data_IF_254324154657
#
_entry.id   IF_254324154657
#
_cell.length_a   1.000
_cell.length_b   1.000
_cell.length_c   1.000
_cell.angle_alpha   90.00
_cell.angle_beta   90.00
_cell.angle_gamma   90.00
#
_symmetry.space_group_name_H-M   'P 1'
#
loop_
_entity.id
_entity.type
_entity.pdbx_description
1 polymer ?
#
# COMPACT_ATOMS: atom_id res chain seq x y z
N UNK A 1 -42.72 7.33 -0.13
CA UNK A 1 -41.78 7.92 -0.61
C UNK A 1 -41.46 7.16 -2.22
N UNK A 2 -41.30 8.52 -2.92
CA UNK A 2 -41.74 8.01 -4.36
C UNK A 2 -40.29 7.51 -4.87
N UNK A 3 -40.79 6.02 -5.94
CA UNK A 3 -40.01 5.01 -6.52
C UNK A 3 -39.14 5.85 -7.61
N UNK A 4 -37.95 6.57 -7.55
CA UNK A 4 -37.13 7.09 -8.69
C UNK A 4 -37.33 6.16 -10.06
N UNK A 5 -37.49 7.67 -11.11
CA UNK A 5 -38.19 7.38 -12.16
C UNK A 5 -36.86 6.71 -13.25
N UNK A 6 -37.14 5.38 -13.76
CA UNK A 6 -36.10 4.75 -14.30
C UNK A 6 -35.05 5.46 -15.24
N UNK A 7 -35.17 6.82 -15.95
CA UNK A 7 -34.56 8.02 -16.07
C UNK A 7 -33.61 8.60 -15.13
N UNK A 8 -34.24 8.99 -14.06
CA UNK A 8 -33.29 9.92 -12.95
C UNK A 8 -31.99 8.60 -12.56
N UNK A 9 -32.67 7.38 -12.50
CA UNK A 9 -31.57 6.20 -12.37
C UNK A 9 -29.97 6.09 -13.53
N UNK A 10 -30.43 6.39 -14.95
CA UNK A 10 -29.73 6.21 -15.48
C UNK A 10 -28.92 7.44 -15.84
N UNK A 11 -29.49 8.97 -15.44
CA UNK A 11 -29.13 10.12 -15.82
C UNK A 11 -27.75 10.36 -14.67
N UNK A 12 -28.34 9.61 -13.14
CA UNK A 12 -27.07 9.62 -12.41
C UNK A 12 -25.77 8.99 -12.84
N UNK A 13 -26.14 7.66 -13.24
CA UNK A 13 -25.15 6.87 -13.59
C UNK A 13 -24.08 7.74 -15.03
N UNK A 14 -24.89 7.90 -15.66
CA UNK A 14 -24.09 8.89 -16.69
C UNK A 14 -23.43 10.02 -16.17
N UNK A 15 -23.86 10.92 -15.04
CA UNK A 15 -22.87 11.88 -14.48
C UNK A 15 -21.66 11.43 -13.53
N UNK A 16 -21.94 10.00 -12.93
CA UNK A 16 -20.70 9.65 -11.69
C UNK A 16 -19.92 9.36 -12.91
N UNK A 17 -20.03 8.52 -14.54
CA UNK A 17 -19.15 8.49 -15.32
C UNK A 17 -18.54 9.68 -15.90
N UNK A 18 -19.42 10.70 -16.05
CA UNK A 18 -18.41 12.12 -16.40
C UNK A 18 -17.61 12.94 -14.97
N UNK A 19 -17.66 12.09 -13.68
CA UNK A 19 -16.63 12.43 -13.14
C UNK A 19 -17.32 13.58 -12.33
N UNK A 20 -19.01 13.71 -12.46
CA UNK A 20 -19.94 14.62 -11.52
C UNK A 20 -19.24 14.49 -10.05
N UNK A 21 -19.24 15.32 -8.94
CA UNK A 21 -19.14 15.21 -7.65
C UNK A 21 -20.27 14.50 -7.00
N UNK A 22 -20.49 13.99 -5.60
CA UNK A 22 -20.93 13.16 -5.09
C UNK A 22 -22.12 14.59 -4.75
N UNK A 23 -21.93 15.51 -3.66
CA UNK A 23 -22.21 16.04 -3.10
C UNK A 23 -23.40 16.99 -4.21
N UNK A 24 -23.18 17.37 -5.49
CA UNK A 24 -23.49 18.32 -6.21
C UNK A 24 -24.96 16.90 -7.01
N UNK A 25 -24.99 15.74 -6.95
CA UNK A 25 -25.63 14.82 -7.52
C UNK A 25 -26.96 14.75 -6.51
N UNK A 26 -26.36 14.39 -5.36
CA UNK A 26 -27.74 14.39 -4.24
C UNK A 26 -28.36 15.76 -4.05
N UNK A 27 -27.82 16.66 -3.91
CA UNK A 27 -28.80 18.32 -4.73
C UNK A 27 -29.44 18.29 -5.62
N UNK A 28 -29.40 17.25 -6.21
CA UNK A 28 -30.35 17.24 -7.90
C UNK A 28 -31.18 16.31 -7.40
N UNK A 29 -30.34 14.88 -7.24
CA UNK A 29 -31.51 13.61 -7.52
C UNK A 29 -32.22 12.80 -6.27
N UNK A 30 -31.40 13.57 -5.12
CA UNK A 30 -31.72 13.21 -3.74
C UNK A 30 -30.53 12.19 -3.17
N UNK A 31 -30.65 11.99 -2.19
CA UNK A 31 -29.00 10.85 -2.12
C UNK A 31 -29.52 9.29 -1.88
N UNK A 32 -30.95 9.02 -1.43
CA UNK A 32 -30.96 7.28 -1.83
C UNK A 32 -31.33 7.42 -3.34
N UNK A 33 -31.14 7.97 -4.28
CA UNK A 33 -31.16 7.78 -5.49
C UNK A 33 -29.68 7.77 -5.93
N UNK A 34 -29.15 8.22 -5.41
CA UNK A 34 -27.63 8.63 -5.98
C UNK A 34 -26.72 7.41 -5.35
N UNK A 35 -27.17 7.30 -3.98
CA UNK A 35 -26.70 6.13 -3.42
C UNK A 35 -26.59 4.86 -3.81
N UNK A 36 -27.79 4.56 -4.62
CA UNK A 36 -27.94 3.46 -5.01
C UNK A 36 -27.57 3.18 -6.77
N UNK A 37 -27.40 3.99 -6.86
CA UNK A 37 -26.95 4.08 -8.32
C UNK A 37 -25.14 4.36 -8.36
N UNK A 38 -24.91 4.71 -7.11
CA UNK A 38 -23.63 4.61 -7.12
C UNK A 38 -23.16 2.99 -6.67
N UNK A 39 -23.57 2.53 -5.84
CA UNK A 39 -23.58 1.05 -5.55
C UNK A 39 -23.51 -0.20 -6.47
N UNK A 40 -24.90 0.35 -7.10
CA UNK A 40 -24.62 -0.30 -8.53
C UNK A 40 -23.48 0.12 -9.71
N UNK A 41 -22.93 1.43 -10.00
CA UNK A 41 -22.26 1.50 -10.50
C UNK A 41 -21.02 1.13 -10.03
N UNK A 42 -20.45 0.89 -8.88
CA UNK A 42 -18.85 0.56 -8.77
C UNK A 42 -18.90 -0.91 -8.57
N UNK A 43 -19.96 -1.65 -8.65
CA UNK A 43 -20.12 -2.98 -8.82
C UNK A 43 -19.95 -3.31 -10.56
N UNK A 44 -20.80 -2.90 -11.14
CA UNK A 44 -21.14 -3.09 -12.74
C UNK A 44 -19.85 -2.59 -13.56
N UNK A 45 -19.10 -1.07 -13.01
CA UNK A 45 -18.41 -0.76 -14.00
C UNK A 45 -16.89 -0.79 -13.52
N UNK A 46 -16.58 -0.87 -14.80
CA UNK A 46 -14.54 -1.08 -14.86
C UNK A 46 -14.15 0.05 -15.18
N UNK A 47 -14.66 1.41 -14.91
CA UNK A 47 -13.73 2.48 -15.86
C UNK A 47 -12.74 3.35 -14.54
N UNK A 48 -12.20 4.38 -14.72
CA UNK A 48 -11.28 4.97 -13.73
C UNK A 48 -12.11 5.69 -12.75
N UNK A 49 -13.34 5.89 -12.89
CA UNK A 49 -13.42 6.62 -12.18
C UNK A 49 -14.78 5.92 -10.73
N UNK A 50 -14.53 4.39 -11.07
CA UNK A 50 -15.35 3.32 -10.38
C UNK A 50 -14.55 3.84 -8.59
N UNK A 51 -13.58 4.19 -8.63
CA UNK A 51 -12.40 4.01 -7.31
C UNK A 51 -13.13 5.37 -6.81
N UNK A 52 -12.99 6.54 -7.10
CA UNK A 52 -13.78 7.69 -6.62
C UNK A 52 -14.95 7.59 -6.07
N UNK A 53 -15.85 7.10 -6.94
CA UNK A 53 -17.31 7.08 -7.04
C UNK A 53 -17.49 5.64 -5.30
N UNK A 54 -16.85 5.32 -5.45
CA UNK A 54 -16.81 4.17 -4.18
C UNK A 54 -16.38 4.39 -2.93
N UNK A 55 -15.10 5.58 -2.54
CA UNK A 55 -14.50 6.52 -1.81
C UNK A 55 -15.98 7.61 -1.22
N UNK A 56 -16.64 8.12 -2.56
CA UNK A 56 -17.10 9.15 -1.76
C UNK A 56 -18.66 8.70 -1.38
N UNK A 57 -18.98 7.45 -1.79
CA UNK A 57 -20.13 6.65 -0.75
C UNK A 57 -19.68 6.45 0.13
N UNK A 58 -18.12 6.13 0.58
CA UNK A 58 -17.76 5.82 1.93
C UNK A 58 -17.73 6.66 3.27
N UNK A 59 -17.51 8.02 2.46
CA UNK A 59 -17.30 8.79 3.27
C UNK A 59 -18.58 9.46 3.75
N UNK A 60 -19.99 9.65 2.86
CA UNK A 60 -20.88 10.70 2.68
C UNK A 60 -22.21 9.91 3.53
N UNK A 61 -21.67 8.42 4.09
CA UNK A 61 -23.03 8.26 5.31
C UNK A 61 -22.28 7.12 5.81
N UNK A 62 -22.85 7.17 7.21
CA UNK A 62 -21.91 6.08 8.05
C UNK A 62 -22.89 4.61 7.94
N UNK A 63 -24.87 5.18 7.74
CA UNK A 63 -25.58 3.81 7.58
C UNK A 63 -25.20 3.36 6.22
N UNK A 64 -25.04 4.17 5.19
CA UNK A 64 -24.45 3.69 3.68
C UNK A 64 -23.09 2.76 3.71
N UNK A 65 -22.30 2.98 4.12
CA UNK A 65 -20.63 2.64 4.57
C UNK A 65 -20.79 0.88 4.93
N UNK A 66 -21.61 0.83 6.34
CA UNK A 66 -21.86 -0.09 7.04
C UNK A 66 -22.65 -1.30 5.85
N UNK A 67 -23.90 -0.98 5.39
CA UNK A 67 -24.17 -1.79 4.48
C UNK A 67 -23.03 -1.94 3.44
N UNK A 68 -22.30 -1.23 2.88
CA UNK A 68 -21.87 -1.04 1.18
C UNK A 68 -20.74 -2.07 1.43
N UNK A 69 -20.08 -2.00 2.65
CA UNK A 69 -18.68 -2.75 3.03
C UNK A 69 -19.35 -4.31 3.50
N UNK A 70 -20.31 -4.68 3.94
CA UNK A 70 -20.98 -5.78 3.81
C UNK A 70 -21.00 -6.68 2.75
N UNK A 71 -21.51 -5.88 1.67
CA UNK A 71 -21.35 -6.48 0.18
C UNK A 71 -20.34 -6.88 -0.25
N UNK A 72 -20.17 -8.10 -0.17
CA UNK A 72 -18.95 -8.75 -0.83
C UNK A 72 -18.72 -8.26 -2.65
N UNK A 73 -19.71 -8.29 -3.42
CA UNK A 73 -19.45 -7.43 -4.65
C UNK A 73 -18.84 -6.15 -4.59
N UNK A 74 -19.39 -5.51 -3.99
CA UNK A 74 -19.17 -4.41 -3.91
C UNK A 74 -17.29 -3.92 -3.10
N UNK A 75 -16.97 -4.77 -2.18
CA UNK A 75 -15.47 -4.73 -1.48
C UNK A 75 -14.91 -5.66 -2.45
N UNK A 76 -14.99 -6.30 -3.09
CA UNK A 76 -14.22 -7.00 -4.39
C UNK A 76 -14.55 -5.42 -5.56
N UNK A 77 -14.97 -5.03 -5.75
CA UNK A 77 -14.76 -3.86 -6.98
C UNK A 77 -14.06 -2.97 -6.70
N UNK A 78 -14.16 -2.61 -5.02
CA UNK A 78 -13.60 -1.06 -4.62
C UNK A 78 -12.09 -1.88 -3.89
N UNK A 79 -11.34 -3.04 -4.22
CA UNK A 79 -9.88 -3.75 -4.20
C UNK A 79 -9.36 -3.89 -5.53
N UNK A 80 -10.34 -4.00 -5.99
CA UNK A 80 -9.67 -4.17 -7.81
C UNK A 80 -9.85 -2.72 -8.12
N UNK A 81 -10.65 -1.32 -7.76
CA UNK A 81 -9.68 -0.12 -7.60
C UNK A 81 -8.97 0.70 -7.28
N UNK A 82 -8.18 -0.15 -6.19
CA UNK A 82 -7.31 0.05 -5.53
C UNK A 82 -6.02 0.10 -6.63
N UNK A 83 -5.97 -1.00 -7.34
CA UNK A 83 -5.13 -2.13 -8.50
C UNK A 83 -5.26 -1.18 -9.71
N UNK A 84 -6.34 -0.46 -10.27
CA UNK A 84 -6.55 0.22 -11.25
C UNK A 84 -5.79 1.07 -11.65
N UNK A 85 -5.06 0.97 -13.15
CA UNK A 85 -4.45 1.91 -13.59
C UNK A 85 -4.67 3.64 -13.92
N UNK A 86 -4.12 3.98 -14.22
CA UNK A 86 -4.40 5.85 -14.01
C UNK A 86 -4.88 5.83 -15.47
N UNK A 87 -4.96 6.82 -15.63
CA UNK A 87 -5.42 7.43 -16.99
C UNK A 87 -4.35 7.26 -17.91
N UNK A 88 -4.68 6.97 -19.19
CA UNK A 88 -3.57 6.71 -20.43
C UNK A 88 -2.72 7.35 -20.21
N UNK A 89 -2.69 8.76 -20.23
CA UNK A 89 -1.54 10.03 -20.44
C UNK A 89 -0.51 9.24 -19.08
N UNK A 90 -1.00 8.82 -18.32
CA UNK A 90 0.29 8.65 -17.35
C UNK A 90 0.92 7.18 -17.65
N UNK A 91 0.58 6.50 -18.66
CA UNK A 91 0.53 5.18 -18.95
C UNK A 91 2.19 5.25 -20.10
N UNK A 92 3.51 4.53 -20.13
CA UNK A 92 3.81 4.08 -20.58
C UNK A 92 3.71 2.95 -21.96
N UNK A 93 3.45 4.02 -23.22
CA UNK A 93 2.82 3.81 -24.39
C UNK A 93 3.14 2.16 -25.02
N UNK A 94 4.33 1.58 -24.72
CA UNK A 94 5.03 0.46 -24.99
C UNK A 94 4.50 -0.48 -23.95
N UNK A 95 5.29 -0.19 -22.67
CA UNK A 95 5.07 -1.30 -21.74
C UNK A 95 3.55 -1.69 -21.07
N UNK A 96 2.76 -0.84 -20.92
CA UNK A 96 1.59 -0.31 -20.64
C UNK A 96 1.62 -0.77 -19.05
N UNK A 97 2.30 0.25 -18.94
CA UNK A 97 2.97 -0.05 -17.44
C UNK A 97 2.73 1.58 -16.40
N UNK A 98 2.19 2.10 -15.55
CA UNK A 98 2.26 3.67 -15.02
C UNK A 98 3.85 3.99 -14.89
N UNK A 99 3.64 5.07 -15.60
CA UNK A 99 5.21 5.62 -15.96
C UNK A 99 5.87 5.74 -14.22
N UNK A 100 6.99 6.28 -14.59
CA UNK A 100 7.70 5.90 -13.05
C UNK A 100 8.68 7.29 -12.95
N UNK A 101 9.45 6.95 -14.47
CA UNK A 101 10.97 8.58 -14.55
C UNK A 101 10.45 8.97 -16.48
N UNK A 102 9.21 9.41 -16.23
CA UNK A 102 8.88 9.76 -17.81
C UNK A 102 9.68 10.86 -18.60
N UNK A 103 10.35 10.33 -19.55
CA UNK A 103 11.06 11.06 -20.38
C UNK A 103 10.36 11.32 -22.03
N UNK A 104 10.78 12.54 -22.46
CA UNK A 104 10.28 12.60 -23.48
C UNK A 104 11.32 12.16 -24.85
N UNK A 105 10.88 11.41 -25.91
CA UNK A 105 11.85 11.25 -27.06
C UNK A 105 12.38 12.53 -27.80
N UNK A 106 13.14 12.48 -29.17
CA UNK A 106 13.28 13.88 -29.57
C UNK A 106 11.99 13.76 -30.78
N UNK A 107 11.46 12.70 -31.16
CA UNK A 107 10.29 12.70 -31.79
C UNK A 107 8.22 13.17 -31.14
N UNK A 108 8.76 13.85 -29.92
CA UNK A 108 7.61 13.94 -28.89
C UNK A 108 6.73 13.31 -28.13
N UNK A 109 7.32 12.10 -28.44
CA UNK A 109 6.47 10.75 -27.62
C UNK A 109 6.84 10.94 -26.39
N UNK A 110 6.36 10.24 -25.33
CA UNK A 110 6.71 10.20 -24.11
C UNK A 110 6.69 8.94 -23.77
N UNK A 111 7.38 8.25 -22.73
CA UNK A 111 8.33 6.99 -22.51
C UNK A 111 8.45 6.71 -20.97
N UNK A 112 8.77 5.77 -20.45
CA UNK A 112 9.05 5.65 -19.02
C UNK A 112 10.68 5.40 -19.35
N UNK A 113 11.84 6.01 -18.46
CA UNK A 113 13.22 6.09 -18.67
C UNK A 113 13.48 4.66 -19.73
N UNK A 114 13.07 3.95 -18.25
CA UNK A 114 13.88 2.31 -18.57
C UNK A 114 13.40 1.46 -19.61
N UNK A 115 12.48 1.97 -20.30
CA UNK A 115 12.09 2.30 -21.51
C UNK A 115 12.37 2.49 -22.93
N UNK A 116 12.99 3.67 -23.04
CA UNK A 116 13.84 4.62 -23.68
C UNK A 116 14.98 4.63 -23.38
N UNK A 117 16.23 4.32 -22.46
CA UNK A 117 17.17 3.68 -22.41
C UNK A 117 17.65 2.63 -20.97
N UNK A 118 18.78 2.15 -21.57
CA UNK A 118 19.73 1.00 -21.31
C UNK A 118 19.87 1.26 -19.71
N UNK A 119 20.54 0.74 -18.91
CA UNK A 119 21.53 1.24 -17.49
C UNK A 119 22.29 2.28 -17.33
N UNK A 120 22.92 1.98 -18.52
CA UNK A 120 24.28 2.50 -18.82
C UNK A 120 24.06 4.02 -19.16
N UNK A 121 22.65 4.62 -19.60
CA UNK A 121 21.86 5.59 -20.30
C UNK A 121 22.47 5.48 -21.61
N UNK A 122 22.45 4.80 -22.15
CA UNK A 122 22.38 4.74 -23.79
C UNK A 122 20.88 4.17 -24.41
N UNK A 123 20.73 4.87 -25.61
CA UNK A 123 19.25 4.72 -26.09
C UNK A 123 19.15 3.66 -26.61
N UNK A 124 17.27 2.75 -26.44
CA UNK A 124 17.67 1.52 -26.58
C UNK A 124 16.81 1.68 -28.18
N UNK A 125 16.13 3.06 -28.35
CA UNK A 125 15.70 3.29 -29.75
C UNK A 125 16.44 4.12 -30.79
N UNK A 126 16.43 3.76 -31.67
CA UNK A 126 16.83 4.86 -32.89
C UNK A 126 16.21 5.50 -34.03
N UNK A 127 14.67 4.86 -33.58
CA UNK A 127 13.89 5.40 -34.97
C UNK A 127 12.93 4.96 -33.54
N UNK A 128 11.52 6.15 -33.64
CA UNK A 128 10.44 6.58 -32.90
C UNK A 128 9.30 5.19 -33.45
N UNK A 129 9.03 4.17 -31.79
CA UNK A 129 8.39 3.33 -32.48
C UNK A 129 7.03 3.43 -32.79
N UNK A 130 6.38 4.54 -33.14
CA UNK A 130 5.15 5.33 -33.31
C UNK A 130 5.20 5.82 -34.86
N UNK A 131 6.91 6.85 -35.18
CA UNK A 131 6.34 7.30 -36.34
C UNK A 131 7.54 6.55 -37.23
N UNK A 132 7.95 5.64 -36.72
CA UNK A 132 9.53 5.28 -37.67
C UNK A 132 10.24 6.23 -38.32
N UNK A 133 10.29 7.27 -37.35
CA UNK A 133 11.50 8.51 -37.81
C UNK A 133 12.58 8.25 -37.19
N UNK A 134 14.01 8.38 -37.51
CA UNK A 134 15.31 8.74 -36.47
C UNK A 134 15.10 9.46 -35.55
N UNK A 135 15.58 9.18 -34.28
CA UNK A 135 15.76 9.44 -33.30
C UNK A 135 17.29 10.17 -33.07
N UNK A 136 17.08 11.31 -32.32
CA UNK A 136 17.79 11.79 -31.86
C UNK A 136 18.61 10.82 -30.70
N UNK A 137 20.22 10.99 -30.06
CA UNK A 137 20.32 9.83 -29.14
C UNK A 137 20.40 10.72 -27.99
N UNK A 138 19.32 11.75 -27.32
CA UNK A 138 18.82 11.97 -26.54
C UNK A 138 17.40 12.28 -25.72
N UNK A 139 17.24 12.12 -24.63
CA UNK A 139 15.90 11.92 -23.86
C UNK A 139 15.84 13.31 -22.86
N UNK A 140 14.46 13.40 -22.85
CA UNK A 140 14.89 14.71 -21.68
C UNK A 140 13.60 14.80 -20.89
N UNK A 141 13.90 14.50 -19.65
CA UNK A 141 13.05 14.29 -18.15
C UNK A 141 12.07 15.32 -18.36
N UNK A 142 10.96 14.69 -18.18
CA UNK A 142 9.36 15.03 -17.55
C UNK A 142 9.03 15.21 -16.62
N UNK A 143 9.89 16.26 -15.71
CA UNK A 143 9.24 16.39 -14.33
C UNK A 143 8.26 16.69 -14.08
N UNK A 144 6.67 17.68 -14.53
CA UNK A 144 5.92 17.55 -14.68
C UNK A 144 4.77 16.71 -14.42
N UNK A 145 5.21 15.55 -15.38
CA UNK A 145 4.87 14.30 -15.63
C UNK A 145 4.86 13.45 -14.52
N UNK A 146 6.75 13.64 -14.13
CA UNK A 146 6.63 12.40 -13.10
C UNK A 146 5.96 12.58 -11.71
N UNK A 147 5.67 14.41 -11.54
CA UNK A 147 4.85 15.09 -10.60
C UNK A 147 3.18 14.23 -10.68
N UNK A 148 2.75 14.02 -11.30
CA UNK A 148 1.43 14.21 -12.04
C UNK A 148 1.37 12.22 -11.63
N UNK A 149 2.11 11.65 -11.97
CA UNK A 149 2.50 10.19 -11.52
C UNK A 149 2.10 9.98 -9.93
N UNK A 150 3.28 10.40 -9.60
CA UNK A 150 3.78 10.90 -8.01
C UNK A 150 2.08 10.97 -7.50
N UNK A 151 1.78 12.02 -7.77
CA UNK A 151 0.40 12.46 -7.32
C UNK A 151 -0.75 11.27 -7.25
N UNK A 152 -0.84 10.59 -8.34
CA UNK A 152 -1.81 9.77 -8.46
C UNK A 152 -1.41 8.26 -7.36
N UNK A 153 0.11 8.04 -7.45
CA UNK A 153 0.42 7.51 -6.32
C UNK A 153 -0.08 7.60 -4.96
N UNK A 154 -0.10 8.49 -4.80
CA UNK A 154 -0.31 9.32 -3.44
C UNK A 154 -1.84 9.03 -2.78
N UNK A 155 -2.62 9.42 -3.72
CA UNK A 155 -3.66 9.51 -3.76
C UNK A 155 -4.19 7.96 -3.49
N UNK A 156 -3.96 6.98 -4.11
CA UNK A 156 -4.77 5.42 -4.52
C UNK A 156 -3.54 5.20 -2.92
N UNK A 157 -2.30 5.56 -2.64
CA UNK A 157 -1.76 4.96 -0.99
C UNK A 157 -2.68 5.45 -0.41
N UNK A 158 -3.03 6.53 -0.34
CA UNK A 158 -4.26 7.25 0.88
C UNK A 158 -5.38 6.38 0.58
N UNK A 159 -6.31 6.40 -0.45
CA UNK A 159 -7.23 5.43 -0.48
C UNK A 159 -6.84 4.22 0.20
N UNK A 160 -5.95 3.43 -0.21
CA UNK A 160 -5.67 1.89 0.48
C UNK A 160 -5.77 1.77 2.18
N UNK A 161 -5.02 3.16 2.97
CA UNK A 161 -4.96 3.42 3.95
C UNK A 161 -6.34 2.98 4.18
N UNK A 162 -7.18 4.41 3.90
CA UNK A 162 -8.34 4.57 4.10
C UNK A 162 -9.46 2.97 4.30
N UNK A 163 -9.38 2.32 3.08
CA UNK A 163 -9.72 0.98 3.13
C UNK A 163 -9.42 0.32 3.96
N UNK A 164 -8.28 0.27 4.22
CA UNK A 164 -7.71 -0.94 5.49
C UNK A 164 -8.57 -0.33 6.63
N UNK A 165 -8.71 0.61 7.10
CA UNK A 165 -8.84 1.23 8.47
C UNK A 165 -10.42 0.70 8.22
N UNK A 166 -11.19 1.17 7.26
CA UNK A 166 -12.71 1.14 7.30
C UNK A 166 -12.79 -1.08 7.47
N UNK A 167 -12.20 -1.53 6.79
CA UNK A 167 -12.30 -3.25 6.85
C UNK A 167 -12.06 -3.56 8.21
N UNK A 168 -10.69 -2.71 9.11
CA UNK A 168 -10.55 -3.40 10.21
C UNK A 168 -11.63 -2.53 11.52
N UNK A 169 -12.22 -1.68 10.93
CA UNK A 169 -13.72 -1.02 11.82
C UNK A 169 -14.37 -2.55 11.85
N UNK A 170 -14.98 -2.88 10.58
CA UNK A 170 -15.63 -4.24 10.18
C UNK A 170 -15.25 -5.54 11.08
N UNK A 171 -14.11 -5.67 11.62
CA UNK A 171 -13.61 -6.96 11.60
C UNK A 171 -13.12 -8.13 10.82
N UNK A 172 -12.79 -7.24 9.11
CA UNK A 172 -12.32 -8.02 7.89
C UNK A 172 -10.97 -7.88 8.03
N UNK A 173 -10.44 -8.63 9.00
CA UNK A 173 -8.91 -8.76 8.77
C UNK A 173 -8.37 -9.19 7.73
N UNK A 174 -8.83 -10.38 6.90
CA UNK A 174 -8.27 -10.71 5.81
C UNK A 174 -8.26 -10.16 4.75
N UNK A 175 -9.29 -9.54 4.49
CA UNK A 175 -9.08 -8.23 3.36
C UNK A 175 -8.82 -7.11 3.69
N UNK A 176 -8.38 -6.27 4.79
CA UNK A 176 -7.33 -5.92 5.02
C UNK A 176 -5.96 -5.87 5.09
N UNK A 177 -4.88 -7.15 5.21
CA UNK A 177 -4.21 -7.81 4.91
C UNK A 177 -3.96 -7.71 3.34
N UNK A 178 -4.94 -7.73 2.55
CA UNK A 178 -4.31 -7.54 0.96
C UNK A 178 -4.38 -6.11 0.50
N UNK A 179 -5.31 -5.37 1.67
CA UNK A 179 -5.08 -3.80 1.05
C UNK A 179 -3.53 -3.54 2.16
N UNK A 180 -3.45 -4.16 3.00
CA UNK A 180 -1.68 -3.87 3.40
C UNK A 180 -0.69 -3.92 2.62
N UNK A 181 -0.93 -5.03 1.92
CA UNK A 181 0.34 -5.56 0.39
C UNK A 181 0.08 -4.12 -0.42
N UNK A 182 -1.45 -4.17 -0.90
CA UNK A 182 -1.12 -2.72 -1.62
C UNK A 182 -0.77 -2.04 -1.80
N UNK A 183 -0.69 -1.37 -0.39
CA UNK A 183 -0.59 0.03 0.58
C UNK A 183 0.68 0.24 0.16
N UNK A 184 2.11 -1.21 0.27
CA UNK A 184 3.00 -1.42 0.54
C UNK A 184 3.95 -1.12 -0.62
N UNK A 185 3.35 -1.89 -1.39
CA UNK A 185 3.94 -1.55 -3.06
C UNK A 185 3.61 0.25 -3.57
N UNK A 186 2.65 1.04 -3.01
CA UNK A 186 2.58 2.35 -3.51
C UNK A 186 3.48 3.00 -2.72
N UNK A 187 3.64 2.62 -1.35
CA UNK A 187 4.70 3.39 -0.64
C UNK A 187 6.01 3.06 -0.99
N UNK A 188 6.50 1.85 -1.57
CA UNK A 188 7.80 1.86 -1.60
C UNK A 188 8.09 2.45 -3.06
N UNK A 189 7.09 2.61 -3.64
CA UNK A 189 7.10 2.97 -5.57
C UNK A 189 7.25 4.77 -4.96
N UNK A 190 6.70 5.21 -4.14
CA UNK A 190 6.48 6.44 -4.05
C UNK A 190 7.74 7.17 -2.92
N UNK A 191 8.37 6.24 -1.94
CA UNK A 191 9.44 6.47 -1.02
C UNK A 191 9.21 6.73 0.20
N UNK A 192 9.10 5.54 1.06
CA UNK A 192 8.90 5.85 2.49
C UNK A 192 9.43 6.97 3.44
N UNK A 193 10.44 8.26 2.44
CA UNK A 193 11.18 8.84 3.59
C UNK A 193 10.82 10.25 2.79
N UNK A 194 9.96 10.24 1.93
CA UNK A 194 9.34 11.85 1.87
C UNK A 194 7.94 11.51 2.40
N UNK A 195 6.65 10.70 2.74
CA UNK A 195 5.49 10.71 2.99
C UNK A 195 5.86 9.74 4.47
N UNK A 196 6.78 10.08 5.61
CA UNK A 196 6.65 9.93 6.34
C UNK A 196 5.18 9.49 7.44
N UNK A 197 4.05 10.51 7.61
CA UNK A 197 3.27 10.37 7.97
C UNK A 197 1.85 9.19 7.26
N UNK A 198 1.83 9.14 6.35
CA UNK A 198 0.90 7.97 5.83
C UNK A 198 2.07 6.43 5.96
N UNK A 199 3.23 6.26 5.92
CA UNK A 199 3.76 5.34 6.53
C UNK A 199 3.76 5.13 7.58
N UNK A 200 3.45 5.87 8.53
CA UNK A 200 3.57 5.58 10.28
C UNK A 200 2.17 5.29 9.94
N UNK A 201 0.91 5.74 9.65
CA UNK A 201 -0.48 5.75 9.77
C UNK A 201 -0.30 3.99 9.43
N UNK A 202 -0.26 3.58 8.13
CA UNK A 202 -0.43 2.14 7.52
C UNK A 202 0.37 1.47 8.70
N UNK A 203 1.91 1.58 9.19
CA UNK A 203 2.04 0.81 10.82
C UNK A 203 1.33 0.93 11.65
N UNK A 204 1.00 2.20 12.17
CA UNK A 204 -0.48 2.32 13.31
C UNK A 204 -1.49 1.22 13.00
N UNK A 205 -2.11 0.96 11.74
CA UNK A 205 -3.21 0.25 11.20
C UNK A 205 -2.81 -1.28 11.19
N UNK A 206 -1.19 -1.58 10.73
CA UNK A 206 -0.94 -2.92 10.73
C UNK A 206 -1.10 -3.82 11.81
N UNK A 207 -0.44 -2.77 12.76
CA UNK A 207 -0.29 -3.20 14.09
C UNK A 207 -1.70 -3.62 14.85
N UNK A 208 -2.72 -3.07 14.48
CA UNK A 208 -4.41 -3.18 14.75
C UNK A 208 -4.93 -4.98 14.42
N UNK A 209 -4.24 -4.88 13.53
CA UNK A 209 -4.68 -6.50 13.14
C UNK A 209 -3.79 -7.89 13.72
N UNK A 210 -4.72 -8.60 14.19
CA UNK A 210 -4.37 -10.13 14.87
C UNK A 210 -3.72 -10.77 13.88
N UNK A 211 -3.42 -10.56 12.87
CA UNK A 211 -2.53 -10.92 11.59
C UNK A 211 -1.22 -10.57 11.00
N UNK A 212 -0.99 -9.49 11.86
CA UNK A 212 0.72 -8.90 11.87
C UNK A 212 1.29 -9.96 12.77
N UNK A 213 1.18 -11.33 12.55
CA UNK A 213 2.31 -12.70 13.16
C UNK A 213 2.82 -13.18 12.52
N UNK A 214 3.10 -12.88 11.27
CA UNK A 214 4.74 -12.93 10.72
C UNK A 214 5.50 -12.20 11.01
N UNK A 215 6.79 -12.72 11.91
CA UNK A 215 8.05 -11.70 11.75
C UNK A 215 8.68 -11.01 11.37
N UNK A 216 8.54 -11.29 9.88
CA UNK A 216 8.59 -9.83 8.75
C UNK A 216 8.11 -8.95 8.92
N UNK A 217 6.60 -9.36 9.19
CA UNK A 217 5.68 -8.15 8.59
C UNK A 217 5.93 -6.86 9.88
N UNK A 218 6.09 -7.53 11.08
CA UNK A 218 6.15 -6.80 12.34
C UNK A 218 7.39 -6.35 12.45
N UNK A 219 8.27 -7.12 12.28
CA UNK A 219 9.92 -6.14 11.65
C UNK A 219 9.75 -5.29 10.82
N UNK A 220 9.34 -5.52 9.38
CA UNK A 220 8.99 -4.33 8.55
C UNK A 220 7.69 -2.71 9.02
N UNK A 221 6.93 -3.06 10.09
CA UNK A 221 6.45 -2.03 10.63
C UNK A 221 7.15 -1.30 11.33
N UNK A 222 7.90 -2.14 12.39
CA UNK A 222 9.17 -1.33 13.46
C UNK A 222 9.97 -0.34 12.84
N UNK A 223 11.12 -1.23 11.83
CA UNK A 223 11.52 -0.53 10.73
C UNK A 223 11.06 0.95 10.28
N UNK A 224 10.04 0.72 9.88
CA UNK A 224 9.26 1.96 9.61
C UNK A 224 8.85 2.96 10.59
N UNK A 225 8.57 2.72 11.65
CA UNK A 225 8.44 3.39 12.34
C UNK A 225 9.70 3.71 13.03
N UNK A 226 10.77 3.30 13.20
CA UNK A 226 12.03 4.09 13.67
C UNK A 226 12.68 4.52 12.63
N UNK A 227 12.13 4.76 11.14
CA UNK A 227 12.22 5.83 10.52
C UNK A 227 11.97 7.29 10.54
N UNK A 228 10.63 6.85 10.78
CA UNK A 228 9.87 7.99 11.27
C UNK A 228 9.89 8.64 12.62
N UNK A 229 9.99 8.02 13.59
CA UNK A 229 10.41 8.51 15.00
C UNK A 229 11.65 9.66 15.11
N UNK A 230 11.05 10.31 16.02
CA UNK A 230 12.45 11.51 16.35
C UNK A 230 13.42 10.52 17.44
N UNK A 231 14.65 11.20 17.31
CA UNK A 231 15.91 10.31 17.85
C UNK A 231 15.66 10.48 19.41
N UNK A 232 14.84 10.86 20.01
CA UNK A 232 14.68 11.21 21.09
C UNK A 232 14.29 9.63 21.82
N UNK A 233 12.80 9.07 20.43
CA UNK A 233 12.06 8.28 21.03
C UNK A 233 12.09 6.85 20.37
N UNK A 234 13.18 7.10 19.61
CA UNK A 234 13.82 5.74 19.18
C UNK A 234 14.19 4.94 19.72
N UNK A 235 14.75 4.95 21.03
CA UNK A 235 15.39 4.02 22.19
C UNK A 235 13.90 2.80 22.93
N UNK A 236 12.92 3.86 22.77
CA UNK A 236 11.88 3.52 23.60
C UNK A 236 11.09 2.60 22.71
N UNK A 237 10.64 2.88 21.44
CA UNK A 237 10.57 1.69 20.35
C UNK A 237 11.51 0.43 19.63
N UNK A 238 12.35 0.94 19.88
CA UNK A 238 13.14 -0.73 19.57
C UNK A 238 13.40 -1.20 20.63
N UNK A 239 13.12 -0.54 22.11
CA UNK A 239 13.12 -1.77 23.16
C UNK A 239 11.54 -2.66 23.13
N UNK A 240 10.18 -1.69 23.05
CA UNK A 240 9.18 -2.40 22.14
C UNK A 240 9.26 -3.47 21.41
N UNK A 241 9.73 -3.08 20.21
CA UNK A 241 10.09 -4.27 19.25
C UNK A 241 10.62 -5.35 19.58
N UNK A 242 11.83 -5.27 20.52
CA UNK A 242 13.03 -5.98 21.20
C UNK A 242 11.26 -7.12 21.93
N UNK A 243 10.79 -6.41 22.90
CA UNK A 243 9.88 -7.09 23.79
C UNK A 243 8.80 -8.05 23.33
N UNK A 244 8.39 -7.73 22.25
CA UNK A 244 7.29 -7.98 21.21
C UNK A 244 8.23 -9.59 20.32
N UNK A 245 9.07 -9.54 19.58
CA UNK A 245 9.97 -10.39 19.45
C UNK A 245 10.32 -11.19 20.43
N UNK A 246 11.08 -10.63 22.17
CA UNK A 246 11.19 -11.78 22.75
C UNK A 246 10.11 -12.49 23.47
N UNK A 247 8.86 -12.03 23.44
CA UNK A 247 7.51 -12.59 24.26
C UNK A 247 7.14 -13.64 23.50
N UNK A 248 6.69 -13.43 21.64
CA UNK A 248 6.46 -14.17 21.02
C UNK A 248 7.22 -15.36 20.51
N UNK A 249 8.41 -15.06 20.52
CA UNK A 249 9.33 -16.30 20.28
C UNK A 249 9.19 -17.21 21.95
N UNK A 250 9.51 -16.46 23.19
CA UNK A 250 9.22 -17.60 24.25
C UNK A 250 7.93 -18.38 23.91
N UNK A 251 6.74 -17.71 23.63
CA UNK A 251 5.18 -18.52 23.02
C UNK A 251 5.51 -19.50 22.38
N UNK A 252 6.12 -19.27 21.26
CA UNK A 252 6.46 -19.96 20.52
C UNK A 252 7.14 -21.76 20.66
N UNK A 253 8.52 -20.92 21.84
CA UNK A 253 9.27 -22.11 22.43
C UNK A 253 8.15 -23.08 23.42
N UNK A 254 7.49 -22.41 24.59
CA UNK A 254 6.54 -22.77 24.93
C UNK A 254 5.42 -23.92 24.89
N UNK A 255 5.05 -23.26 23.33
CA UNK A 255 3.97 -24.22 22.36
C UNK A 255 4.45 -25.55 21.84
N UNK A 256 6.28 -25.30 22.00
CA UNK A 256 7.01 -26.74 21.45
C UNK A 256 7.60 -26.39 19.91
N UNK A 257 7.28 -25.11 19.45
CA UNK A 257 7.28 -24.58 18.04
C UNK A 257 8.44 -23.56 17.97
N UNK A 258 9.69 -24.94 17.54
CA UNK A 258 11.39 -23.94 17.64
C UNK A 258 11.08 -23.81 16.06
N UNK A 259 10.72 -23.98 15.34
CA UNK A 259 10.83 -23.13 13.98
C UNK A 259 10.17 -21.77 13.96
N UNK A 260 8.76 -21.92 14.35
CA UNK A 260 8.32 -20.55 14.46
C UNK A 260 8.92 -19.39 15.54
N UNK A 261 9.67 -19.75 16.44
CA UNK A 261 10.66 -19.13 17.43
C UNK A 261 11.85 -18.87 17.19
N UNK A 262 12.48 -19.58 16.01
CA UNK A 262 13.62 -19.59 15.57
C UNK A 262 12.93 -17.97 14.67
N UNK A 263 11.68 -18.13 13.77
CA UNK A 263 11.45 -16.73 12.91
C UNK A 263 11.33 -15.76 13.78
N UNK A 264 10.81 -16.19 14.87
CA UNK A 264 10.76 -14.74 15.55
C UNK A 264 11.83 -13.94 16.02
N UNK A 265 13.36 -14.69 16.33
CA UNK A 265 14.79 -14.37 16.56
C UNK A 265 15.28 -13.96 15.21
N UNK A 266 15.00 -14.58 14.34
CA UNK A 266 15.56 -14.36 13.04
C UNK A 266 15.32 -13.28 12.21
N UNK A 267 14.18 -13.18 12.29
CA UNK A 267 13.56 -11.83 11.12
C UNK A 267 14.07 -10.93 11.23
N UNK A 268 13.93 -10.24 12.68
CA UNK A 268 14.25 -8.69 13.41
C UNK A 268 16.11 -8.55 13.53
N UNK A 269 16.76 -9.77 13.30
CA UNK A 269 18.14 -10.02 13.37
C UNK A 269 19.20 -8.95 13.03
N UNK A 270 18.89 -8.98 11.70
CA UNK A 270 19.49 -8.04 10.79
C UNK A 270 19.38 -6.80 11.49
N UNK A 271 18.00 -6.22 11.60
CA UNK A 271 17.63 -4.29 11.55
C UNK A 271 18.36 -4.19 13.30
N UNK A 272 18.17 -5.03 14.22
CA UNK A 272 18.59 -5.18 15.30
C UNK A 272 20.19 -4.93 15.45
N UNK A 273 20.86 -5.70 14.51
CA UNK A 273 22.40 -5.34 14.46
C UNK A 273 22.82 -4.68 13.49
N UNK A 274 22.11 -3.81 13.06
CA UNK A 274 22.92 -2.58 12.82
C UNK A 274 23.40 -1.26 13.74
N UNK A 275 24.03 -0.93 13.12
CA UNK A 275 25.39 0.13 14.37
C UNK A 275 24.67 0.76 14.77
N UNK A 276 23.75 1.50 14.01
CA UNK A 276 22.46 2.46 14.51
C UNK A 276 21.58 2.42 15.57
N UNK A 277 21.30 0.51 15.52
CA UNK A 277 19.91 -0.24 16.08
C UNK A 277 20.60 -0.36 17.65
N UNK A 278 21.41 -0.81 17.44
CA UNK A 278 22.39 -2.02 18.33
C UNK A 278 22.65 -1.47 19.56
N UNK A 279 23.24 -0.38 20.01
CA UNK A 279 23.61 0.38 21.00
C UNK A 279 21.99 0.54 21.55
N UNK A 280 20.72 0.72 20.72
CA UNK A 280 19.38 1.50 21.42
C UNK A 280 19.15 0.08 22.76
N UNK A 281 19.38 -1.22 22.02
CA UNK A 281 18.50 -2.02 23.11
C UNK A 281 19.55 -2.97 23.74
N UNK A 282 21.25 -2.55 24.00
CA UNK A 282 21.78 -2.89 24.27
C UNK A 282 21.80 -4.01 25.89
N UNK A 283 20.74 -2.96 26.91
CA UNK A 283 20.47 -3.60 27.96
C UNK A 283 18.90 -4.96 28.22
N UNK A 284 18.73 -5.19 26.81
CA UNK A 284 17.87 -6.75 26.77
C UNK A 284 19.05 -7.87 25.36
N UNK A 285 20.03 -7.59 24.65
CA UNK A 285 20.46 -8.38 24.89
C UNK A 285 20.95 -9.73 25.10
N UNK A 286 21.35 -9.41 26.99
CA UNK A 286 21.21 -10.76 27.38
C UNK A 286 20.29 -11.35 27.98
N UNK A 287 18.90 -11.34 27.79
CA UNK A 287 17.80 -11.74 27.45
C UNK A 287 17.45 -12.88 26.16
N UNK A 288 17.94 -11.91 24.79
CA UNK A 288 17.54 -11.97 23.43
C UNK A 288 18.50 -13.77 23.65
N UNK A 289 19.34 -13.01 24.06
CA UNK A 289 20.82 -14.40 23.80
C UNK A 289 20.73 -15.45 24.61
N UNK A 290 19.89 -15.47 25.78
CA UNK A 290 19.51 -16.42 26.30
C UNK A 290 18.19 -17.20 25.39
N UNK A 291 17.23 -16.59 24.95
CA UNK A 291 16.07 -16.97 24.37
C UNK A 291 16.93 -18.06 22.99
N UNK A 292 17.84 -17.56 22.39
CA UNK A 292 18.56 -18.07 21.25
C UNK A 292 19.40 -19.07 21.99
N UNK A 293 20.02 -19.49 22.91
CA UNK A 293 20.71 -20.57 23.63
C UNK A 293 19.65 -21.55 24.04
N UNK A 294 18.47 -21.32 24.02
CA UNK A 294 17.31 -22.24 24.56
C UNK A 294 16.70 -22.51 23.44
N UNK A 295 16.49 -21.67 22.15
CA UNK A 295 16.23 -22.46 21.05
C UNK A 295 17.07 -23.41 20.54
N UNK A 296 18.46 -22.79 20.15
CA UNK A 296 19.90 -23.93 20.20
C UNK A 296 19.09 -25.53 20.68
N UNK A 297 19.27 -25.56 22.25
CA UNK A 297 19.20 -26.51 23.05
C UNK A 297 17.60 -26.95 22.46
N UNK A 298 16.54 -26.49 21.96
CA UNK A 298 15.47 -27.11 21.50
C UNK A 298 15.97 -27.57 19.77
N UNK A 299 17.12 -27.14 19.43
CA UNK A 299 16.46 -27.76 18.18
C UNK A 299 18.48 -29.21 18.40
N UNK A 300 18.75 -28.52 19.07
CA UNK A 300 19.84 -30.08 19.10
C UNK A 300 21.31 -30.22 18.50
N UNK A 301 21.24 -28.04 18.33
CA UNK A 301 22.40 -27.53 17.84
C UNK A 301 23.25 -27.50 18.38
N UNK A 302 24.01 -28.28 18.92
CA UNK A 302 25.42 -28.30 20.20
C UNK A 302 26.37 -27.46 19.37
N UNK A 303 26.41 -26.83 18.50
CA UNK A 303 27.63 -25.74 17.58
C UNK A 303 27.00 -24.39 18.01
N UNK A 304 25.52 -24.36 17.60
CA UNK A 304 25.43 -22.81 18.20
C UNK A 304 25.28 -23.00 19.77
N UNK A 305 25.54 -24.08 20.72
CA UNK A 305 25.45 -23.89 22.08
C UNK A 305 26.81 -23.57 22.68
N UNK A 306 27.61 -23.35 21.61
CA UNK A 306 28.97 -23.73 22.22
C UNK A 306 29.41 -22.27 21.94
N UNK A 307 28.86 -21.54 21.17
CA UNK A 307 28.91 -20.19 20.67
C UNK A 307 28.75 -18.58 21.72
#
# INVERSE_FOLDING_TARGET
>A
QRRPSGTEYADVVALLKAGVPFGKLQSLYGPEVVRRAARNFVKADRGPTRGSVAQELLTHSASTKNEAMSDEAFVNALLASLEEDPGDHLMDPLMLVPLRDPVVLSSGYVLDRETALYPDGRPRLHHCPFTRQPLEPRVYPLVFLAAQVKDWRVKQLQRAIQTAQELLQLERTELAMDVFEIAERFLTEVGDTTYLELARRLAELERQTPAARAPDCVAKIYQRLFRVTPEADRPALVLEAVAEFTAKASQAMDAGDADGAGQWLGGPGQWLSEAGVRPLWRVRQAEWRRLELRLAKLRGDEAAVRR
#
